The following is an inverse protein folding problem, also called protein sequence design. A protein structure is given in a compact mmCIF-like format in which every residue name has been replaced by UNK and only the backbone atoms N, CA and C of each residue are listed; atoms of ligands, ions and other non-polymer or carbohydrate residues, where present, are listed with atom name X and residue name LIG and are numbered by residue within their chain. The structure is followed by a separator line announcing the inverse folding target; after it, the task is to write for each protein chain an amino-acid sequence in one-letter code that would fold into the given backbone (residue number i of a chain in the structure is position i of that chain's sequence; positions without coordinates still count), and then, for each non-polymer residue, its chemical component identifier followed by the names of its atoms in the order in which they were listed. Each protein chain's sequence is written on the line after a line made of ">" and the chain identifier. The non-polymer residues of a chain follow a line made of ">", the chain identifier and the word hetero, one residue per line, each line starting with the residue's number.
data_IF_091977521043
#
_entry.id   IF_091977521043
#
_cell.length_a   1.000
_cell.length_b   1.000
_cell.length_c   1.000
_cell.angle_alpha   90.00
_cell.angle_beta   90.00
_cell.angle_gamma   90.00
#
_symmetry.space_group_name_H-M   'P 1'
#
loop_
_entity.id
_entity.type
_entity.pdbx_description
1 polymer ?
#
# COMPACT_ATOMS: atom_id res chain seq x y z
N UNK A 1 -4.23 10.05 -11.64
CA UNK A 1 -4.25 8.37 -11.03
C UNK A 1 -5.05 7.74 -11.53
N UNK A 2 -4.92 6.32 -11.68
CA UNK A 2 -5.85 5.86 -12.40
C UNK A 2 -7.14 5.44 -11.28
N UNK A 3 -8.36 5.38 -11.66
CA UNK A 3 -9.39 5.00 -10.96
C UNK A 3 -9.77 3.55 -11.17
N UNK A 4 -8.74 3.01 -11.52
CA UNK A 4 -9.16 1.06 -11.57
C UNK A 4 -7.91 0.77 -10.50
N UNK A 5 -8.60 -0.44 -9.89
CA UNK A 5 -7.97 -1.22 -8.47
C UNK A 5 -6.20 -1.37 -9.99
N UNK A 6 -5.14 -1.47 -9.13
CA UNK A 6 -4.44 -2.55 -9.44
C UNK A 6 -4.09 -3.58 -9.03
N UNK A 7 -4.33 -4.80 -9.93
CA UNK A 7 -4.20 -5.91 -9.40
C UNK A 7 -2.94 -6.89 -9.96
N UNK A 8 -1.82 -6.96 -9.21
CA UNK A 8 -0.35 -7.61 -9.23
C UNK A 8 -0.99 -9.34 -10.24
N UNK A 9 -0.08 -9.95 -9.77
CA UNK A 9 -0.17 -11.31 -10.09
C UNK A 9 -1.32 -12.31 -9.80
N UNK A 10 -1.53 -11.62 -8.40
CA UNK A 10 -3.16 -12.18 -7.81
C UNK A 10 -3.70 -11.28 -6.41
N UNK A 11 -5.01 -11.15 -6.73
CA UNK A 11 -6.21 -10.03 -5.89
C UNK A 11 -6.03 -10.85 -4.07
N UNK A 12 -5.31 -9.74 -3.83
CA UNK A 12 -5.04 -10.16 -2.32
C UNK A 12 -6.40 -9.77 -1.55
N UNK A 13 -7.11 -8.94 -1.96
CA UNK A 13 -8.62 -7.88 -0.78
C UNK A 13 -9.64 -8.63 -1.82
N UNK A 14 -9.96 -9.76 -1.93
CA UNK A 14 -11.05 -10.18 -3.03
C UNK A 14 -12.76 -10.09 -2.44
N UNK A 15 -13.37 -9.37 -3.19
CA UNK A 15 -14.80 -8.61 -2.67
C UNK A 15 -14.66 -7.33 -2.73
N UNK A 16 -13.44 -6.56 -1.93
CA UNK A 16 -13.46 -5.43 -2.09
C UNK A 16 -13.08 -4.77 -3.05
N UNK A 17 -13.66 -3.88 -3.71
CA UNK A 17 -13.26 -2.77 -4.96
C UNK A 17 -12.72 -1.30 -4.34
N UNK A 18 -12.56 -0.55 -5.23
CA UNK A 18 -12.67 0.91 -4.61
C UNK A 18 -13.35 1.92 -3.66
N UNK A 19 -13.03 1.96 -2.72
CA UNK A 19 -13.79 2.78 -1.68
C UNK A 19 -14.36 4.28 -2.47
N UNK A 20 -15.85 3.92 -2.47
CA UNK A 20 -16.53 5.38 -2.89
C UNK A 20 -16.57 6.32 -1.74
N UNK A 21 -16.67 7.57 -2.46
CA UNK A 21 -18.01 8.58 -1.55
C UNK A 21 -19.01 8.38 -1.46
N UNK A 22 -19.81 8.22 -0.47
CA UNK A 22 -21.22 8.43 -0.39
C UNK A 22 -21.97 8.95 0.62
N UNK A 23 -20.93 10.05 1.49
CA UNK A 23 -21.56 11.30 1.95
C UNK A 23 -21.86 10.65 3.43
N UNK A 24 -22.46 12.07 4.15
CA UNK A 24 -22.67 11.48 5.63
C UNK A 24 -23.58 10.30 6.21
N UNK A 25 -24.91 10.30 4.94
CA UNK A 25 -26.04 9.61 5.37
C UNK A 25 -26.00 7.64 5.36
N UNK A 26 -24.22 7.48 4.60
CA UNK A 26 -24.34 6.21 4.13
C UNK A 26 -23.95 5.15 5.30
N UNK A 27 -24.81 4.38 5.80
CA UNK A 27 -24.27 3.26 6.88
C UNK A 27 -23.48 2.17 6.17
N UNK A 28 -22.64 2.50 4.64
CA UNK A 28 -21.67 1.62 4.24
C UNK A 28 -20.97 1.57 4.71
N UNK A 29 -19.98 0.60 5.43
CA UNK A 29 -18.86 0.71 6.50
C UNK A 29 -17.87 0.99 5.31
N UNK A 30 -17.70 -0.06 4.33
CA UNK A 30 -16.43 0.55 3.34
C UNK A 30 -16.83 1.19 2.09
N UNK A 31 -17.37 2.90 2.71
CA UNK A 31 -17.30 4.01 1.57
C UNK A 31 -16.49 4.92 2.79
N UNK A 32 -16.54 6.49 2.11
CA UNK A 32 -15.98 7.42 2.72
C UNK A 32 -17.42 8.48 2.99
N UNK A 33 -17.76 9.22 4.15
CA UNK A 33 -18.52 9.71 4.64
C UNK A 33 -18.39 11.21 4.56
N UNK A 34 -17.34 11.13 4.71
CA UNK A 34 -16.76 12.98 4.39
C UNK A 34 -15.51 13.45 3.42
N UNK A 35 -14.55 12.31 3.33
CA UNK A 35 -13.07 12.81 2.08
C UNK A 35 -14.11 12.09 0.69
N UNK A 36 -14.21 13.44 0.01
CA UNK A 36 -14.29 13.24 -1.39
C UNK A 36 -12.98 13.86 -1.85
N UNK A 37 -12.48 13.01 -2.38
CA UNK A 37 -10.95 13.40 -3.00
C UNK A 37 -11.29 14.53 -4.34
N UNK A 38 -12.14 14.75 -4.48
CA UNK A 38 -12.51 15.79 -5.72
C UNK A 38 -12.99 17.00 -5.17
N UNK A 39 -13.59 17.72 -3.95
CA UNK A 39 -14.00 18.32 -3.88
C UNK A 39 -13.31 19.20 -3.44
N UNK A 40 -13.62 20.65 -3.76
CA UNK A 40 -12.54 21.76 -3.94
C UNK A 40 -12.99 22.84 -2.44
N UNK A 41 -11.62 22.73 -1.84
CA UNK A 41 -11.76 23.61 -0.77
C UNK A 41 -11.04 24.82 -0.81
N UNK A 42 -11.35 25.76 -0.53
CA UNK A 42 -10.39 26.95 -0.71
C UNK A 42 -9.80 27.09 -2.15
N UNK A 43 -9.41 26.58 -3.36
CA UNK A 43 -9.56 26.71 -4.05
C UNK A 43 -8.45 25.34 -4.52
N UNK A 44 -8.22 24.18 -3.97
CA UNK A 44 -7.67 23.20 -4.02
C UNK A 44 -8.57 21.98 -3.92
N UNK A 45 -8.25 20.55 -4.17
CA UNK A 45 -9.16 19.52 -3.82
C UNK A 45 -8.62 18.91 -2.46
N UNK A 46 -9.76 18.14 -1.86
CA UNK A 46 -9.28 17.80 -0.57
C UNK A 46 -8.40 16.90 -0.78
N UNK A 47 -8.11 15.85 -1.53
CA UNK A 47 -6.80 14.97 -2.38
C UNK A 47 -5.46 15.81 -2.46
N UNK A 48 -5.36 17.24 -2.52
CA UNK A 48 -4.01 18.02 -2.75
C UNK A 48 -3.83 18.65 -1.24
N UNK A 49 -5.19 19.20 -0.48
CA UNK A 49 -5.15 19.29 0.95
C UNK A 49 -4.79 18.45 1.93
N UNK A 50 -4.80 17.53 2.06
CA UNK A 50 -5.10 16.31 2.71
C UNK A 50 -3.47 15.42 2.62
N UNK A 51 -3.31 15.18 1.16
CA UNK A 51 -1.75 14.02 0.63
C UNK A 51 -2.00 13.08 1.62
N UNK A 52 -2.68 12.53 1.73
CA UNK A 52 -2.84 11.31 2.12
C UNK A 52 -1.54 10.16 1.52
N UNK A 53 -0.68 9.35 3.04
CA UNK A 53 -0.09 8.81 2.92
C UNK A 53 -0.45 6.94 3.30
N UNK A 54 -0.44 5.70 2.64
CA UNK A 54 -0.14 4.75 3.50
C UNK A 54 1.23 4.58 3.92
N UNK A 55 1.31 3.88 5.44
CA UNK A 55 2.87 3.36 6.00
C UNK A 55 2.81 2.12 5.73
N UNK A 56 3.98 1.59 5.00
CA UNK A 56 4.37 0.27 4.24
C UNK A 56 4.59 -0.62 5.57
N UNK A 57 4.73 -0.49 6.75
CA UNK A 57 5.38 -1.45 7.97
C UNK A 57 4.24 -1.72 8.84
N UNK A 58 3.44 -0.69 8.89
CA UNK A 58 2.24 -0.96 9.71
C UNK A 58 1.39 -1.85 9.21
N UNK A 59 1.08 -1.71 7.58
CA UNK A 59 -0.25 -2.46 6.91
C UNK A 59 0.34 -3.59 6.64
N UNK A 60 1.70 -3.21 6.12
CA UNK A 60 1.75 -5.06 5.50
C UNK A 60 3.10 -5.87 6.28
N UNK A 61 4.32 -5.14 6.93
CA UNK A 61 4.95 -5.69 8.06
C UNK A 61 4.43 -6.60 8.80
N UNK A 62 3.85 -5.73 9.35
CA UNK A 62 3.41 -5.88 11.24
C UNK A 62 2.52 -6.92 11.25
N UNK A 63 2.67 -7.88 11.62
CA UNK A 63 1.89 -9.35 11.95
C UNK A 63 0.91 -9.14 13.33
N UNK A 64 1.58 -8.27 14.07
CA UNK A 64 0.50 -8.04 15.57
C UNK A 64 1.77 -8.39 16.44
N UNK A 65 2.57 -8.78 16.96
CA UNK A 65 2.98 -8.89 17.91
C UNK A 65 3.54 -7.79 18.76
N UNK A 66 3.36 -7.95 19.85
CA UNK A 66 4.08 -7.02 21.71
C UNK A 66 4.83 -7.41 22.17
N UNK A 67 5.64 -7.13 23.11
CA UNK A 67 6.49 -7.54 24.31
C UNK A 67 6.10 -8.78 24.90
N UNK A 68 4.73 -8.96 24.80
CA UNK A 68 3.85 -10.12 25.85
C UNK A 68 3.70 -11.05 24.88
N UNK A 69 3.33 -11.33 23.46
CA UNK A 69 3.01 -12.24 22.80
C UNK A 69 3.64 -12.43 21.09
N UNK A 70 3.40 -13.22 20.61
CA UNK A 70 3.53 -13.53 19.43
C UNK A 70 2.52 -12.71 18.30
N UNK A 71 3.20 -12.61 16.91
CA UNK A 71 2.46 -12.18 16.41
C UNK A 71 0.48 -12.86 16.03
N UNK A 72 -0.50 -11.82 15.70
CA UNK A 72 -1.59 -12.80 15.28
C UNK A 72 -2.06 -12.96 13.61
N UNK A 73 -1.49 -12.33 13.16
CA UNK A 73 -2.01 -11.85 11.82
C UNK A 73 -1.22 -12.91 10.73
N UNK A 74 -1.90 -13.82 9.56
CA UNK A 74 -0.49 -14.44 8.67
C UNK A 74 -0.96 -13.63 7.50
N UNK A 75 -0.65 -13.55 7.06
CA UNK A 75 -1.10 -12.15 6.24
C UNK A 75 -0.74 -13.18 4.53
N UNK A 76 -1.51 -13.33 3.34
CA UNK A 76 -1.57 -14.26 1.81
C UNK A 76 -0.78 -13.32 1.12
N UNK A 77 0.35 -12.76 1.24
CA UNK A 77 1.34 -12.32 0.28
C UNK A 77 2.89 -12.75 1.28
N UNK A 78 3.08 -13.66 2.30
CA UNK A 78 3.69 -14.94 2.88
C UNK A 78 4.15 -15.47 1.68
N UNK A 79 5.58 -16.23 1.28
CA UNK A 79 5.67 -17.21 0.26
C UNK A 79 6.47 -17.74 0.59
N UNK A 80 7.17 -18.86 0.45
CA UNK A 80 8.31 -19.30 0.30
C UNK A 80 9.90 -18.61 0.18
N UNK A 81 10.13 -17.43 -0.18
CA UNK A 81 11.21 -17.15 0.45
C UNK A 81 10.92 -15.85 0.84
N UNK A 82 12.53 -14.92 1.32
CA UNK A 82 11.94 -13.75 1.93
C UNK A 82 11.83 -12.37 1.10
N UNK A 83 12.53 -12.83 -0.56
CA UNK A 83 12.54 -12.09 -1.61
C UNK A 83 11.01 -12.32 -2.40
N UNK A 84 10.61 -13.43 -2.42
CA UNK A 84 9.13 -13.77 -3.19
C UNK A 84 8.37 -13.04 -2.13
N UNK A 85 8.63 -13.15 -0.58
CA UNK A 85 7.42 -11.92 0.28
C UNK A 85 7.27 -10.96 -0.04
N UNK A 86 8.70 -10.68 -0.18
CA UNK A 86 8.69 -9.07 -0.84
C UNK A 86 7.76 -8.50 -2.43
N UNK A 87 8.16 -9.39 -3.26
CA UNK A 87 7.88 -9.62 -3.94
C UNK A 87 5.64 -9.50 -4.37
N UNK A 88 4.93 -10.13 -3.98
CA UNK A 88 4.24 -10.48 -3.48
C UNK A 88 3.16 -9.57 -2.54
N UNK A 89 4.22 -8.93 -0.90
CA UNK A 89 3.65 -7.60 -0.56
C UNK A 89 3.81 -6.35 -1.31
N UNK A 90 4.46 -6.09 -2.43
CA UNK A 90 4.01 -4.83 -2.86
C UNK A 90 3.57 -4.80 -3.83
N UNK A 91 2.77 -5.76 -4.49
CA UNK A 91 1.46 -6.12 -5.73
C UNK A 91 0.34 -5.97 -4.91
N UNK A 92 0.12 -6.40 -3.51
CA UNK A 92 -0.69 -6.44 -2.56
C UNK A 92 -0.81 -5.00 -2.22
N UNK A 93 0.35 -4.33 -1.55
CA UNK A 93 0.32 -3.09 -1.30
C UNK A 93 -0.28 -1.90 -2.13
N UNK A 94 -0.14 -2.43 -3.54
CA UNK A 94 -0.41 -1.22 -4.91
C UNK A 94 -1.81 -1.70 -4.95
N UNK A 95 -2.58 -2.70 -4.99
CA UNK A 95 -3.65 -3.19 -4.71
C UNK A 95 -4.94 -2.27 -3.88
N UNK A 96 -4.20 -2.62 -2.60
CA UNK A 96 -4.56 -1.63 -1.35
C UNK A 96 -4.89 -0.33 -1.96
N UNK A 97 -3.62 0.40 -1.92
CA UNK A 97 -3.65 1.82 -1.91
C UNK A 97 -4.91 2.17 -3.29
N UNK A 98 -4.69 1.91 -4.41
CA UNK A 98 -5.48 1.98 -5.69
C UNK A 98 -6.94 1.82 -5.06
N UNK A 99 -7.15 0.78 -4.13
CA UNK A 99 -8.75 0.59 -3.62
C UNK A 99 -9.16 1.42 -2.92
N UNK A 100 -8.29 1.71 -1.90
CA UNK A 100 -8.35 3.08 -0.62
C UNK A 100 -8.45 4.23 -1.00
N UNK A 101 -7.90 4.86 -2.66
CA UNK A 101 -7.81 5.95 -3.51
C UNK A 101 -6.81 6.85 -2.56
N UNK A 102 -5.93 6.42 -2.37
CA UNK A 102 -4.69 7.37 -1.58
C UNK A 102 -3.64 8.19 -2.90
N UNK A 103 -2.83 9.42 -2.66
CA UNK A 103 -1.82 9.33 -3.67
C UNK A 103 -0.61 9.18 -3.64
N UNK A 104 -0.23 8.45 -2.26
CA UNK A 104 1.01 8.70 -1.28
C UNK A 104 1.42 7.45 -1.07
N UNK A 105 2.26 7.09 -0.59
CA UNK A 105 2.62 6.07 0.05
C UNK A 105 4.30 6.36 1.16
N UNK A 106 4.66 5.44 1.75
CA UNK A 106 6.10 5.82 2.75
C UNK A 106 6.70 4.46 3.20
N UNK A 107 7.93 4.03 2.85
CA UNK A 107 8.21 2.93 3.48
C UNK A 107 10.06 3.20 4.04
N UNK A 108 10.52 2.32 5.30
CA UNK A 108 11.87 2.01 5.16
C UNK A 108 12.57 0.79 4.27
N UNK A 109 13.41 0.96 3.92
CA UNK A 109 14.01 -0.06 3.09
C UNK A 109 13.96 -1.30 3.15
N UNK A 110 13.96 -1.35 4.74
CA UNK A 110 13.94 -2.72 5.52
C UNK A 110 12.36 -3.37 5.20
N UNK A 111 11.47 -2.43 5.20
CA UNK A 111 10.05 -2.86 5.14
C UNK A 111 9.68 -3.54 3.62
N UNK A 112 10.51 -2.72 2.74
CA UNK A 112 10.61 -3.14 1.39
C UNK A 112 11.33 -4.28 0.85
N UNK A 113 12.24 -4.49 1.37
CA UNK A 113 13.41 -5.61 0.69
C UNK A 113 13.61 -6.51 1.70
N UNK A 114 14.16 -7.49 1.39
CA UNK A 114 14.55 -8.70 2.48
C UNK A 114 15.90 -8.08 3.31
N UNK A 115 15.94 -8.11 4.01
CA UNK A 115 17.58 -8.15 5.02
C UNK A 115 18.35 -9.25 4.13
N UNK A 116 19.88 -8.82 4.10
CA UNK A 116 20.81 -9.50 4.33
C UNK A 116 22.42 -9.29 5.44
N UNK A 117 22.89 -10.16 5.33
CA UNK A 117 24.25 -10.66 6.05
C UNK A 117 25.35 -9.45 5.48
N UNK A 118 25.39 -9.20 4.05
CA UNK A 118 26.00 -8.77 3.21
C UNK A 118 25.60 -7.87 2.42
N UNK A 119 26.28 -6.59 3.15
CA UNK A 119 25.83 -5.49 2.22
C UNK A 119 25.46 -5.20 0.43
N UNK A 120 26.53 -5.63 -0.19
CA UNK A 120 25.89 -5.90 -1.84
C UNK A 120 25.23 -6.89 -2.22
N UNK A 121 24.81 -7.55 -1.04
CA UNK A 121 23.24 -8.13 -1.22
C UNK A 121 22.22 -7.37 -1.02
N UNK A 122 22.10 -6.84 0.24
CA UNK A 122 21.32 -6.10 0.66
C UNK A 122 20.49 -4.98 -0.31
N UNK A 123 21.47 -4.27 -0.83
CA UNK A 123 21.34 -3.01 -1.65
C UNK A 123 20.77 -3.86 -3.11
N UNK A 124 21.68 -5.35 -3.18
CA UNK A 124 20.55 -6.21 -4.74
C UNK A 124 19.49 -6.20 -4.00
N UNK A 125 18.95 -6.52 -3.48
CA UNK A 125 17.54 -6.48 -2.73
C UNK A 125 16.78 -5.32 -2.91
N UNK A 126 17.25 -4.52 -2.54
CA UNK A 126 16.68 -3.12 -2.51
C UNK A 126 16.31 -3.01 -4.14
N UNK A 127 17.46 -2.09 -4.62
CA UNK A 127 17.30 -2.32 -6.10
C UNK A 127 16.18 -2.77 -6.59
N UNK A 128 16.13 -4.21 -6.54
CA UNK A 128 15.53 -5.27 -7.12
C UNK A 128 14.00 -4.37 -6.70
N UNK A 129 13.59 -4.21 -5.59
CA UNK A 129 12.04 -4.12 -4.94
C UNK A 129 11.93 -2.35 -5.50
N UNK A 130 13.37 -1.86 -5.88
CA UNK A 130 12.60 -0.51 -6.14
C UNK A 130 12.31 -0.01 -7.13
N UNK A 131 13.16 -1.02 -8.04
CA UNK A 131 12.15 -1.43 -9.88
C UNK A 131 11.31 -1.74 -10.05
N UNK A 132 10.89 -2.73 -9.29
CA UNK A 132 9.88 -2.82 -8.88
C UNK A 132 8.33 -1.93 -8.22
N UNK A 133 8.97 -1.32 -7.34
CA UNK A 133 7.71 -0.06 -7.31
C UNK A 133 7.47 0.36 -7.75
N UNK A 134 8.65 1.16 -8.45
CA UNK A 134 8.81 2.22 -9.65
C UNK A 134 7.93 1.44 -11.05
N UNK A 135 7.52 0.85 -10.75
CA UNK A 135 7.17 0.33 -12.24
C UNK A 135 5.36 0.37 -11.89
N UNK A 136 5.10 -0.19 -10.49
CA UNK A 136 3.75 0.27 -10.61
C UNK A 136 3.34 1.53 -9.94
N UNK A 137 4.24 1.98 -9.46
CA UNK A 137 3.84 3.65 -9.82
C UNK A 137 3.13 4.53 -10.91
N UNK A 138 4.51 3.92 -12.02
CA UNK A 138 4.18 4.51 -13.14
C UNK A 138 2.88 3.63 -13.99
N UNK A 139 2.44 1.94 -13.86
CA UNK A 139 1.34 1.74 -13.70
C UNK A 139 -0.27 2.44 -12.83
N UNK A 140 -0.05 3.32 -11.74
CA UNK A 140 -0.63 3.30 -10.95
C UNK A 140 -0.96 4.66 -11.08
N UNK A 141 -0.25 5.68 -10.90
CA UNK A 141 0.66 7.15 -10.87
C UNK A 141 0.28 7.76 -9.69
N UNK A 142 0.79 6.21 -8.70
CA UNK A 142 0.65 6.42 -7.32
C UNK A 142 2.65 7.43 -7.02
N UNK A 143 2.80 7.81 -5.90
CA UNK A 143 4.08 8.17 -5.52
C UNK A 143 4.15 8.54 -4.42
N UNK A 144 5.97 8.03 -4.25
CA UNK A 144 6.47 8.21 -3.29
C UNK A 144 6.57 9.49 -2.12
N UNK A 145 6.15 9.43 -1.15
CA UNK A 145 5.94 10.54 -0.44
C UNK A 145 7.26 10.76 0.39
N UNK A 146 7.64 9.81 1.27
CA UNK A 146 9.11 9.57 1.39
C UNK A 146 9.61 8.20 2.04
#
# INVERSE_FOLDING_TARGET
>A
MSTQPFIGAKEYFPGIGRIPFEGRGSDNPLAFKVYDANKVVGGKTMQEHLRFAVCYWHTFCNAGHDPFGPGTRHFPWEAGSPMATAEAKVDAAFEFFTKLGVPYWCFHDIDLAPDADDIGQYEKNLNHMVGLAKARQDATGMKRLW
#
